data_IF_631690846763
#
_entry.id   IF_631690846763
#
_cell.length_a   1.000
_cell.length_b   1.000
_cell.length_c   1.000
_cell.angle_alpha   90.00
_cell.angle_beta   90.00
_cell.angle_gamma   90.00
#
_symmetry.space_group_name_H-M   'P 1'
#
loop_
_entity.id
_entity.type
_entity.pdbx_description
1 polymer ?
#
# COMPACT_ATOMS: atom_id res chain seq x y z
N UNK A 1 7.48 -10.72 57.48
CA UNK A 1 8.31 -9.66 57.15
C UNK A 1 9.05 -10.02 55.27
N UNK A 2 9.60 -10.84 55.55
CA UNK A 2 10.85 -10.86 54.77
C UNK A 2 9.63 -11.98 53.16
N UNK A 3 8.53 -12.27 53.50
CA UNK A 3 7.85 -12.98 52.58
C UNK A 3 6.93 -12.36 51.71
N UNK A 4 6.29 -11.22 52.45
CA UNK A 4 5.78 -10.09 51.39
C UNK A 4 6.37 -8.92 50.74
N UNK A 5 7.57 -8.98 51.17
CA UNK A 5 8.80 -7.60 50.33
C UNK A 5 8.75 -8.76 48.74
N UNK A 6 9.55 -10.22 48.64
CA UNK A 6 9.42 -11.29 47.36
C UNK A 6 8.34 -10.89 47.30
N UNK A 7 7.54 -11.47 47.57
CA UNK A 7 6.24 -12.04 46.60
C UNK A 7 5.73 -10.53 46.19
N UNK A 8 5.93 -9.26 46.38
CA UNK A 8 6.05 -8.14 45.55
C UNK A 8 7.29 -7.92 44.79
N UNK A 9 8.21 -8.20 44.50
CA UNK A 9 9.23 -8.14 43.78
C UNK A 9 9.07 -9.50 42.86
N UNK A 10 8.49 -10.59 43.00
CA UNK A 10 8.29 -11.40 41.77
C UNK A 10 7.07 -11.01 40.82
N UNK A 11 5.76 -10.20 41.79
CA UNK A 11 5.02 -9.85 41.00
C UNK A 11 5.53 -8.44 40.47
N UNK A 12 6.13 -7.46 40.29
CA UNK A 12 6.69 -6.33 40.08
C UNK A 12 7.55 -6.82 38.41
N UNK A 13 7.98 -8.00 38.71
CA UNK A 13 8.85 -8.40 37.31
C UNK A 13 7.87 -9.11 36.21
N UNK A 14 7.16 -10.07 37.14
CA UNK A 14 6.06 -10.13 35.96
C UNK A 14 5.05 -9.40 35.51
N UNK A 15 4.76 -8.28 36.71
CA UNK A 15 4.37 -7.12 35.35
C UNK A 15 4.81 -6.26 35.01
N UNK A 16 6.37 -6.36 34.75
CA UNK A 16 7.25 -5.54 33.79
C UNK A 16 7.16 -6.79 32.39
N UNK A 17 7.64 -7.97 32.66
CA UNK A 17 7.71 -9.08 31.60
C UNK A 17 6.48 -8.47 30.74
N UNK A 18 5.33 -8.98 31.33
CA UNK A 18 3.80 -9.04 30.80
C UNK A 18 3.70 -7.47 29.63
N UNK A 19 4.32 -6.12 30.50
CA UNK A 19 4.00 -4.96 29.77
C UNK A 19 5.19 -5.22 28.71
N UNK A 20 6.22 -5.31 29.25
CA UNK A 20 7.43 -5.92 27.63
C UNK A 20 6.65 -6.58 26.46
N UNK A 21 6.23 -7.97 26.71
CA UNK A 21 5.40 -8.40 25.84
C UNK A 21 4.52 -8.33 25.27
N UNK A 22 3.36 -7.27 26.02
CA UNK A 22 2.22 -6.30 25.28
C UNK A 22 2.66 -5.18 24.36
N UNK A 23 3.96 -4.26 24.63
CA UNK A 23 4.45 -3.32 24.22
C UNK A 23 5.22 -4.13 22.73
N UNK A 24 5.81 -5.19 22.58
CA UNK A 24 6.11 -5.92 21.73
C UNK A 24 5.36 -6.19 20.66
N UNK A 25 3.98 -7.09 21.33
CA UNK A 25 2.82 -7.49 20.17
C UNK A 25 2.31 -6.48 20.17
N UNK A 26 1.71 -5.54 20.58
CA UNK A 26 0.87 -4.08 19.82
C UNK A 26 2.56 -3.66 18.87
N UNK A 27 3.41 -3.37 19.43
CA UNK A 27 4.34 -2.99 18.05
C UNK A 27 4.46 -3.52 16.61
N UNK A 28 4.63 -5.02 16.81
CA UNK A 28 4.48 -5.56 15.37
C UNK A 28 3.21 -5.75 14.97
N UNK A 29 2.24 -5.61 15.63
CA UNK A 29 0.77 -5.69 14.96
C UNK A 29 0.21 -4.40 14.11
N UNK A 30 1.14 -3.19 14.94
CA UNK A 30 0.81 -2.03 14.58
C UNK A 30 1.86 -1.93 13.22
N UNK A 31 2.52 -2.51 13.56
CA UNK A 31 3.86 -2.40 11.99
C UNK A 31 2.90 -3.22 11.13
N UNK A 32 2.75 -4.23 11.26
CA UNK A 32 2.48 -5.08 10.41
C UNK A 32 0.83 -4.68 9.17
N UNK A 33 -0.26 -4.52 10.12
CA UNK A 33 -1.32 -3.39 10.08
C UNK A 33 -1.13 -2.03 9.15
N UNK A 34 -0.11 -1.09 9.86
CA UNK A 34 0.25 -0.10 8.93
C UNK A 34 1.08 0.03 7.27
N UNK A 35 1.71 -1.47 7.55
CA UNK A 35 2.49 -2.02 6.13
C UNK A 35 1.79 -2.76 5.47
N UNK A 36 0.52 -3.19 5.84
CA UNK A 36 -0.40 -3.85 4.46
C UNK A 36 -1.20 -2.92 4.31
N UNK A 37 -2.21 -1.93 5.33
CA UNK A 37 -2.42 -1.00 4.43
C UNK A 37 -1.95 0.01 3.48
N UNK A 38 -0.90 0.31 3.52
CA UNK A 38 0.26 1.20 2.95
C UNK A 38 0.23 0.59 1.66
N UNK A 39 0.68 -0.68 1.56
CA UNK A 39 0.78 -1.63 0.46
C UNK A 39 -0.44 -2.03 -0.28
N UNK A 40 -1.61 -2.23 0.11
CA UNK A 40 -2.67 -2.09 -0.18
C UNK A 40 -3.40 -0.98 -1.20
N UNK A 41 -3.36 0.48 -0.53
CA UNK A 41 -3.42 1.49 -0.63
C UNK A 41 -2.70 1.69 -2.12
N UNK A 42 -1.59 1.68 -2.14
CA UNK A 42 -0.61 1.67 -3.22
C UNK A 42 -0.87 0.89 -4.30
N UNK A 43 -0.85 -0.49 -4.25
CA UNK A 43 -1.21 -1.55 -5.19
C UNK A 43 -2.63 -1.36 -5.68
N UNK A 44 -3.54 -0.73 -5.16
CA UNK A 44 -4.78 -0.77 -5.51
C UNK A 44 -4.77 0.64 -6.92
N UNK A 45 -4.01 1.73 -5.71
CA UNK A 45 -3.89 2.94 -6.83
C UNK A 45 -3.30 2.61 -8.58
N UNK A 46 -1.90 2.54 -8.12
CA UNK A 46 -1.27 1.85 -9.25
C UNK A 46 -1.83 0.71 -10.33
N UNK A 47 -2.55 -0.38 -9.70
CA UNK A 47 -3.54 -1.26 -10.61
C UNK A 47 -4.57 -0.40 -11.10
N UNK A 48 -5.24 0.52 -10.68
CA UNK A 48 -6.30 1.17 -10.97
C UNK A 48 -5.22 2.13 -12.24
N UNK A 49 -4.62 2.77 -12.63
CA UNK A 49 -3.92 4.15 -12.74
C UNK A 49 -3.22 3.40 -13.95
N UNK A 50 -2.65 1.91 -13.94
CA UNK A 50 -2.05 0.94 -15.06
C UNK A 50 -3.57 0.44 -15.84
N UNK A 51 -4.93 0.20 -15.50
CA UNK A 51 -5.43 -0.15 -16.00
C UNK A 51 -6.47 0.48 -17.16
N UNK A 52 -6.74 1.58 -16.28
CA UNK A 52 -6.74 3.04 -16.99
C UNK A 52 -5.81 3.17 -18.23
N UNK A 53 -4.73 3.03 -18.07
CA UNK A 53 -3.90 3.31 -19.04
C UNK A 53 -4.34 1.97 -20.36
N UNK A 54 -4.28 1.30 -20.23
CA UNK A 54 -4.42 -0.29 -21.08
C UNK A 54 -5.62 0.16 -21.44
N UNK A 55 -6.86 0.29 -21.38
CA UNK A 55 -8.03 0.50 -21.44
C UNK A 55 -8.37 0.97 -22.36
N UNK A 56 -7.53 2.62 -22.30
CA UNK A 56 -7.54 3.58 -23.40
C UNK A 56 -6.82 3.18 -24.35
N UNK A 57 -5.14 3.28 -24.27
CA UNK A 57 -4.54 2.21 -25.44
C UNK A 57 -5.65 1.58 -26.15
N UNK A 58 -6.60 0.63 -25.93
CA UNK A 58 -7.07 -0.31 -26.38
C UNK A 58 -8.49 0.51 -27.18
N UNK A 59 -8.95 1.39 -26.45
CA UNK A 59 -9.97 1.97 -27.08
C UNK A 59 -9.11 2.60 -28.14
N UNK A 60 -8.18 3.51 -28.56
CA UNK A 60 -7.63 3.89 -29.33
C UNK A 60 -7.58 3.29 -30.18
N UNK A 61 -6.34 1.68 -30.17
CA UNK A 61 -6.47 0.91 -30.55
C UNK A 61 -7.37 0.59 -31.90
N UNK A 62 -8.59 0.36 -31.14
CA UNK A 62 -10.12 0.17 -32.10
C UNK A 62 -10.92 1.20 -32.68
N UNK A 63 -10.02 2.29 -32.49
CA UNK A 63 -10.88 3.35 -33.35
C UNK A 63 -12.17 4.07 -32.72
N UNK A 64 -11.81 3.52 -31.55
CA UNK A 64 -13.12 4.06 -30.85
C UNK A 64 -13.59 5.41 -29.84
N UNK A 65 -11.66 6.19 -29.27
CA UNK A 65 -11.61 7.19 -28.92
C UNK A 65 -9.94 7.53 -30.21
N UNK A 66 -9.80 9.19 -29.83
CA UNK A 66 -8.97 9.36 -30.46
C UNK A 66 -7.19 9.67 -29.69
N UNK A 67 -6.32 9.89 -30.10
CA UNK A 67 -5.25 9.85 -28.78
C UNK A 67 -5.42 11.10 -28.04
N UNK A 68 -5.98 12.33 -28.46
CA UNK A 68 -6.17 13.84 -27.61
C UNK A 68 -7.02 13.27 -26.58
N UNK A 69 -7.89 13.26 -26.88
CA UNK A 69 -8.91 12.61 -25.57
C UNK A 69 -8.46 11.80 -24.67
N UNK A 70 -7.69 10.32 -25.13
CA UNK A 70 -7.15 9.37 -24.31
C UNK A 70 -6.21 10.37 -23.39
N UNK A 71 -5.00 11.07 -24.23
CA UNK A 71 -4.17 11.97 -23.63
C UNK A 71 -4.77 13.03 -22.20
N UNK A 72 -5.79 13.61 -22.75
CA UNK A 72 -6.77 14.21 -21.65
C UNK A 72 -6.71 13.54 -20.33
N UNK A 73 -7.96 12.48 -20.63
CA UNK A 73 -8.35 11.73 -19.80
C UNK A 73 -7.00 10.94 -18.57
N UNK A 74 -5.49 10.89 -19.28
CA UNK A 74 -4.90 10.51 -18.62
C UNK A 74 -3.82 11.72 -17.97
N UNK A 75 -4.46 12.53 -18.17
CA UNK A 75 -3.58 14.11 -17.94
C UNK A 75 -1.98 14.42 -18.63
N UNK A 76 -2.09 13.32 -19.40
CA UNK A 76 -0.83 13.68 -20.05
C UNK A 76 -0.42 14.05 -21.68
N UNK A 77 0.36 14.74 -21.87
CA UNK A 77 0.42 15.30 -23.43
C UNK A 77 0.37 14.23 -24.77
N UNK A 78 -0.38 14.56 -26.11
CA UNK A 78 -0.47 13.21 -26.84
C UNK A 78 0.59 12.62 -27.08
N UNK A 79 1.81 13.64 -27.35
CA UNK A 79 2.95 12.82 -27.91
C UNK A 79 3.70 11.93 -26.74
N UNK A 80 3.34 11.92 -25.16
CA UNK A 80 3.51 10.95 -24.10
C UNK A 80 2.57 10.08 -24.55
N UNK A 81 1.17 9.79 -24.47
CA UNK A 81 -0.01 9.23 -25.19
C UNK A 81 1.21 8.11 -26.40
N UNK A 82 1.20 8.92 -27.41
CA UNK A 82 1.68 8.13 -28.77
C UNK A 82 3.15 7.09 -28.48
N UNK A 83 3.58 7.66 -27.36
CA UNK A 83 4.45 6.74 -27.34
C UNK A 83 4.72 5.83 -26.41
N UNK A 84 3.35 5.39 -25.39
CA UNK A 84 2.43 4.52 -24.57
C UNK A 84 1.78 3.29 -25.94
N UNK A 85 1.33 3.92 -26.89
CA UNK A 85 0.37 3.13 -28.02
C UNK A 85 2.13 2.71 -28.61
N UNK A 86 3.06 2.92 -28.70
CA UNK A 86 4.37 2.14 -29.39
C UNK A 86 4.65 0.89 -28.34
N UNK A 87 4.61 1.13 -26.98
CA UNK A 87 5.25 0.37 -26.03
C UNK A 87 4.82 -0.57 -26.00
N UNK A 88 3.02 -0.65 -26.19
CA UNK A 88 1.87 -1.67 -26.26
C UNK A 88 1.82 -2.39 -27.19
N UNK A 89 3.42 -2.50 -28.25
CA UNK A 89 2.77 -3.17 -29.30
C UNK A 89 3.92 -4.11 -29.40
N UNK A 90 4.27 -4.80 -28.22
CA UNK A 90 4.92 -6.28 -28.38
C UNK A 90 3.42 -7.07 -27.45
#
# INVERSE_FOLDING_TARGET
MFSQLRMREEQALLAQDYALETARAEGIEQGLERGLERGREQGREEGIEEGLKVGLVNLVRQDLLTSEVASEQLGMTVAEFEALLKDHHK
#
